data_IF_436758455999
#
_entry.id   IF_436758455999
#
_cell.length_a   1.000
_cell.length_b   1.000
_cell.length_c   1.000
_cell.angle_alpha   90.00
_cell.angle_beta   90.00
_cell.angle_gamma   90.00
#
_symmetry.space_group_name_H-M   'P 1'
#
loop_
_entity.id
_entity.type
_entity.pdbx_description
1 polymer ?
#
# COMPACT_ATOMS: atom_id res chain seq x y z
N UNK A 1 8.56 -32.78 -7.74
CA UNK A 1 9.20 -31.66 -8.30
C UNK A 1 10.80 -31.42 -7.66
N UNK A 2 11.16 -31.57 -5.99
CA UNK A 2 12.33 -31.59 -5.41
C UNK A 2 13.58 -32.45 -6.15
N UNK A 3 13.00 -33.55 -6.80
CA UNK A 3 13.87 -34.75 -7.55
C UNK A 3 14.36 -34.00 -8.67
N UNK A 4 13.72 -33.63 -9.75
CA UNK A 4 13.98 -33.20 -11.24
C UNK A 4 15.36 -32.11 -11.16
N UNK A 5 15.18 -31.33 -9.69
CA UNK A 5 16.22 -30.01 -9.73
C UNK A 5 17.65 -30.94 -9.19
N UNK A 6 17.58 -31.62 -8.72
CA UNK A 6 18.86 -32.27 -7.87
C UNK A 6 19.93 -32.89 -9.08
N UNK A 7 18.84 -32.89 -10.42
CA UNK A 7 20.02 -33.77 -11.68
C UNK A 7 20.54 -32.68 -12.65
N UNK A 8 20.58 -31.19 -12.55
CA UNK A 8 20.99 -30.04 -13.14
C UNK A 8 21.83 -29.00 -12.52
N UNK A 9 23.03 -28.75 -12.81
CA UNK A 9 23.91 -28.21 -11.84
C UNK A 9 23.63 -26.73 -12.18
N UNK A 10 22.96 -26.24 -13.16
CA UNK A 10 22.34 -24.97 -13.11
C UNK A 10 20.80 -24.87 -12.10
N UNK A 11 20.19 -25.67 -12.45
CA UNK A 11 18.95 -25.61 -11.58
C UNK A 11 19.22 -25.76 -9.94
N UNK A 12 20.32 -27.11 -9.88
CA UNK A 12 21.10 -27.11 -7.91
C UNK A 12 21.46 -25.13 -7.51
N UNK A 13 21.77 -24.43 -8.33
CA UNK A 13 22.36 -22.83 -8.31
C UNK A 13 21.21 -22.28 -7.58
N UNK A 14 19.79 -22.16 -8.55
CA UNK A 14 18.90 -21.81 -8.29
C UNK A 14 17.93 -22.35 -7.33
N UNK A 15 18.56 -23.64 -7.04
CA UNK A 15 17.68 -24.50 -6.01
C UNK A 15 18.11 -24.23 -4.78
N UNK A 16 19.39 -23.66 -4.49
CA UNK A 16 20.36 -22.93 -3.10
C UNK A 16 19.42 -21.86 -2.62
N UNK A 17 18.87 -21.14 -3.79
CA UNK A 17 18.27 -19.72 -2.88
C UNK A 17 17.30 -20.35 -2.74
N UNK A 18 16.54 -21.22 -3.57
CA UNK A 18 14.82 -21.70 -3.15
C UNK A 18 14.51 -22.29 -2.04
N UNK A 19 16.18 -23.23 -1.33
CA UNK A 19 15.91 -23.69 -0.36
C UNK A 19 15.53 -23.08 1.21
N UNK A 20 14.65 -23.27 1.23
CA UNK A 20 13.60 -23.11 2.94
C UNK A 20 13.85 -24.39 3.89
N UNK A 21 15.07 -23.73 5.05
CA UNK A 21 15.33 -24.61 5.63
C UNK A 21 14.23 -24.46 6.56
N UNK A 22 14.34 -26.29 7.05
CA UNK A 22 12.97 -26.29 7.90
C UNK A 22 12.96 -25.35 9.21
N UNK A 23 11.64 -24.79 9.35
CA UNK A 23 12.15 -24.11 10.47
C UNK A 23 12.65 -25.08 11.72
N UNK A 24 13.47 -24.90 12.78
CA UNK A 24 13.93 -24.94 14.00
C UNK A 24 13.18 -24.45 15.03
N UNK A 25 12.31 -24.57 15.30
CA UNK A 25 11.70 -23.57 16.27
C UNK A 25 11.94 -24.56 17.29
N UNK A 26 12.70 -23.82 18.65
CA UNK A 26 12.94 -24.05 19.99
C UNK A 26 11.73 -24.55 20.92
N UNK A 27 11.26 -25.85 21.04
CA UNK A 27 10.53 -26.23 21.57
C UNK A 27 10.65 -27.21 23.15
N UNK A 28 11.53 -26.91 23.86
CA UNK A 28 11.75 -27.63 24.71
C UNK A 28 11.44 -25.82 26.18
N UNK A 29 10.45 -26.69 26.94
CA UNK A 29 9.57 -26.12 28.21
C UNK A 29 10.49 -25.66 29.04
N UNK A 30 11.91 -25.62 28.87
CA UNK A 30 12.87 -25.57 30.10
C UNK A 30 13.45 -23.86 29.45
N UNK A 31 13.23 -23.71 28.29
CA UNK A 31 13.49 -22.39 28.04
C UNK A 31 12.86 -21.24 28.70
N UNK A 32 11.38 -21.57 28.47
CA UNK A 32 10.33 -20.40 28.99
C UNK A 32 10.96 -20.28 30.64
N UNK A 33 11.05 -21.44 31.47
CA UNK A 33 10.77 -21.20 32.61
C UNK A 33 12.06 -20.53 32.95
N UNK A 34 13.30 -20.05 32.50
CA UNK A 34 14.40 -18.90 32.90
C UNK A 34 14.00 -17.57 32.45
N UNK A 35 12.78 -17.36 31.76
CA UNK A 35 12.61 -15.65 30.88
C UNK A 35 11.89 -15.12 32.31
N UNK A 36 12.49 -14.22 33.16
CA UNK A 36 11.62 -13.33 33.69
C UNK A 36 11.47 -12.28 33.56
N UNK A 37 10.69 -11.95 32.43
CA UNK A 37 10.56 -11.19 31.24
C UNK A 37 8.87 -10.96 30.65
N UNK A 38 8.35 -10.03 30.84
CA UNK A 38 6.84 -9.94 30.24
C UNK A 38 6.70 -9.49 28.46
N UNK A 39 7.85 -9.35 28.54
CA UNK A 39 7.89 -9.17 26.44
C UNK A 39 8.84 -10.50 26.30
N UNK A 40 8.08 -10.93 25.27
CA UNK A 40 8.63 -12.08 23.97
C UNK A 40 9.25 -10.98 22.69
N UNK A 41 10.19 -11.22 21.83
CA UNK A 41 10.30 -10.85 20.92
C UNK A 41 10.34 -11.76 19.72
N UNK A 42 9.72 -12.12 18.83
CA UNK A 42 9.74 -12.98 17.75
C UNK A 42 9.97 -12.75 16.17
N UNK A 43 10.50 -13.16 16.10
CA UNK A 43 11.18 -12.91 13.72
C UNK A 43 10.85 -13.92 13.19
N UNK A 44 9.72 -13.28 12.82
CA UNK A 44 8.80 -14.34 11.02
C UNK A 44 10.01 -13.79 10.26
N UNK A 45 10.53 -14.96 9.65
CA UNK A 45 11.37 -15.09 8.32
C UNK A 45 10.67 -15.20 7.09
N UNK A 46 10.61 -14.83 6.04
CA UNK A 46 10.39 -15.71 4.49
C UNK A 46 11.49 -15.08 3.72
N UNK A 47 11.96 -16.35 2.80
CA UNK A 47 12.70 -16.54 1.95
C UNK A 47 12.31 -15.61 0.53
N UNK A 48 12.75 -14.88 0.38
CA UNK A 48 12.29 -13.69 -0.96
C UNK A 48 13.31 -13.77 -2.09
N UNK A 49 13.87 -15.20 -2.77
CA UNK A 49 14.93 -14.96 -3.63
C UNK A 49 13.41 -14.80 -5.20
N UNK A 50 14.73 -14.81 -5.94
CA UNK A 50 14.03 -15.06 -7.39
C UNK A 50 13.57 -16.08 -8.17
N UNK A 51 13.12 -16.64 -8.84
CA UNK A 51 12.96 -17.90 -9.61
C UNK A 51 11.44 -18.85 -9.32
N UNK A 52 10.96 -17.81 -7.84
CA UNK A 52 9.59 -18.25 -7.56
C UNK A 52 8.47 -17.57 -7.26
N UNK A 53 7.17 -17.41 -7.66
CA UNK A 53 5.91 -16.53 -7.62
C UNK A 53 5.79 -17.12 -5.91
N UNK A 54 5.10 -16.16 -5.06
CA UNK A 54 4.91 -16.53 -3.85
C UNK A 54 3.91 -17.15 -4.07
N UNK A 55 3.43 -18.61 -2.94
CA UNK A 55 2.47 -19.27 -3.05
C UNK A 55 1.37 -19.09 -1.69
N UNK A 56 0.36 -19.31 -2.00
CA UNK A 56 -0.46 -19.16 -1.11
C UNK A 56 -0.54 -20.61 -0.10
N UNK A 57 0.25 -21.10 0.31
CA UNK A 57 0.88 -22.40 1.46
C UNK A 57 1.45 -22.08 2.44
N UNK A 58 1.35 -22.93 3.45
CA UNK A 58 2.28 -22.95 4.74
C UNK A 58 3.63 -22.80 4.62
N UNK A 59 3.95 -22.03 5.07
CA UNK A 59 5.55 -21.34 4.92
C UNK A 59 5.67 -20.18 4.30
N UNK A 60 4.91 -20.19 3.32
CA UNK A 60 5.12 -18.92 2.26
C UNK A 60 4.30 -18.00 2.27
N UNK A 61 3.09 -17.76 1.76
CA UNK A 61 2.26 -16.60 1.69
C UNK A 61 1.45 -17.02 3.76
N UNK A 62 1.51 -18.13 3.90
CA UNK A 62 0.37 -18.77 5.00
C UNK A 62 1.54 -18.78 6.32
N UNK A 63 1.10 -19.11 7.29
CA UNK A 63 2.11 -19.38 8.61
C UNK A 63 2.59 -21.04 8.66
N UNK A 64 2.76 -21.49 8.88
CA UNK A 64 3.36 -22.70 9.07
C UNK A 64 2.29 -23.23 10.38
N UNK A 65 2.02 -24.38 10.76
CA UNK A 65 1.50 -24.88 11.74
C UNK A 65 1.95 -24.67 13.02
N UNK A 66 3.48 -25.21 12.99
CA UNK A 66 4.42 -24.75 14.01
C UNK A 66 4.73 -23.93 14.72
N UNK A 67 4.55 -22.45 13.54
CA UNK A 67 5.02 -21.15 13.91
C UNK A 67 3.56 -20.60 14.62
N UNK A 68 2.17 -20.76 14.18
CA UNK A 68 1.23 -20.97 15.03
C UNK A 68 1.00 -21.48 16.36
N UNK A 69 1.60 -22.51 16.12
CA UNK A 69 1.68 -23.39 17.96
C UNK A 69 2.79 -22.67 18.47
N UNK A 70 4.09 -21.98 18.00
CA UNK A 70 4.84 -21.45 18.99
C UNK A 70 4.41 -19.91 19.24
N UNK A 71 3.75 -19.04 18.25
CA UNK A 71 3.25 -17.93 18.68
C UNK A 71 2.07 -18.16 19.72
N UNK A 72 1.49 -19.33 19.72
CA UNK A 72 0.20 -19.20 21.03
C UNK A 72 0.99 -19.90 22.20
N UNK A 73 1.95 -20.62 21.98
CA UNK A 73 3.11 -20.64 23.34
C UNK A 73 3.37 -19.54 23.58
N UNK A 74 3.94 -19.02 23.20
CA UNK A 74 4.85 -17.46 23.45
C UNK A 74 3.50 -16.75 24.11
N UNK A 75 2.46 -16.41 23.67
CA UNK A 75 1.48 -15.76 24.49
C UNK A 75 0.97 -16.18 25.45
N UNK A 76 0.73 -17.49 25.86
CA UNK A 76 0.88 -18.27 26.90
C UNK A 76 1.76 -18.19 28.07
N UNK A 77 2.85 -17.45 27.98
CA UNK A 77 4.29 -17.41 28.55
C UNK A 77 4.21 -15.69 28.82
N UNK A 78 4.05 -14.62 27.92
CA UNK A 78 4.23 -13.32 27.69
C UNK A 78 3.13 -12.68 28.10
N UNK A 79 3.30 -11.56 28.62
CA UNK A 79 2.19 -10.86 28.57
C UNK A 79 2.25 -10.00 27.40
N UNK A 80 3.09 -9.12 26.97
CA UNK A 80 3.09 -8.84 25.43
C UNK A 80 4.09 -9.90 24.26
N UNK A 81 4.05 -9.98 23.35
CA UNK A 81 4.72 -10.53 21.78
C UNK A 81 4.76 -9.38 20.64
N UNK A 82 5.78 -9.42 20.52
CA UNK A 82 5.94 -8.42 19.16
C UNK A 82 6.91 -9.26 18.02
N UNK A 83 5.93 -9.53 17.30
CA UNK A 83 6.48 -10.18 16.30
C UNK A 83 6.91 -9.41 14.95
N UNK A 84 7.97 -9.19 14.67
CA UNK A 84 8.82 -8.73 13.98
C UNK A 84 8.69 -9.86 12.33
N UNK A 85 8.36 -8.64 11.89
CA UNK A 85 8.26 -9.79 10.41
C UNK A 85 9.79 -9.54 9.29
N UNK A 86 10.61 -10.40 9.10
CA UNK A 86 11.62 -10.29 8.56
C UNK A 86 11.38 -10.88 6.78
N UNK A 87 10.64 -10.02 5.98
CA UNK A 87 10.29 -10.51 4.77
C UNK A 87 10.21 -9.95 3.96
N UNK A 88 10.40 -10.38 2.33
CA UNK A 88 10.65 -9.34 1.38
C UNK A 88 9.06 -9.21 0.48
N UNK A 89 8.03 -9.75 0.95
CA UNK A 89 6.29 -9.41 0.45
C UNK A 89 5.75 -9.28 1.48
N UNK A 90 4.45 -9.50 1.24
CA UNK A 90 3.31 -9.98 1.87
C UNK A 90 3.10 -11.13 2.46
N UNK A 91 2.64 -11.60 2.95
CA UNK A 91 2.02 -12.76 3.87
C UNK A 91 0.61 -12.78 4.78
N UNK A 92 0.03 -14.21 4.94
CA UNK A 92 -1.22 -13.76 5.61
C UNK A 92 -0.68 -13.36 7.08
N UNK A 93 -1.56 -12.27 7.31
CA UNK A 93 -1.36 -11.40 9.10
C UNK A 93 -2.07 -12.20 9.97
N UNK A 94 -3.71 -12.69 9.64
CA UNK A 94 -4.71 -13.00 10.34
C UNK A 94 -4.78 -13.85 11.46
N UNK A 95 -3.83 -14.22 11.95
CA UNK A 95 -3.51 -15.23 12.82
C UNK A 95 -2.99 -14.50 13.85
N UNK A 96 -2.40 -13.19 13.52
CA UNK A 96 -1.85 -12.21 14.65
C UNK A 96 -3.08 -11.31 15.54
N UNK A 97 -4.09 -11.69 14.58
CA UNK A 97 -5.31 -10.96 15.75
C UNK A 97 -5.76 -11.86 16.05
N UNK A 98 -6.37 -12.93 16.21
CA UNK A 98 -6.55 -14.03 16.74
C UNK A 98 -5.93 -13.77 18.48
N UNK A 99 -4.76 -13.48 18.67
CA UNK A 99 -3.77 -13.15 19.97
C UNK A 99 -3.73 -12.53 20.58
N UNK A 100 -4.59 -11.69 21.64
CA UNK A 100 -4.54 -10.41 21.98
C UNK A 100 -3.12 -10.39 22.62
N UNK A 101 -2.12 -10.93 22.97
CA UNK A 101 -1.16 -10.89 23.58
C UNK A 101 0.24 -10.24 22.60
N UNK A 102 -0.49 -10.30 21.24
CA UNK A 102 0.28 -9.63 20.46
C UNK A 102 0.00 -8.24 20.19
N UNK A 103 0.82 -7.56 20.91
CA UNK A 103 0.98 -6.58 21.38
C UNK A 103 1.42 -5.40 20.32
N UNK A 104 2.79 -5.98 19.30
CA UNK A 104 3.23 -5.15 18.09
C UNK A 104 3.03 -6.27 16.68
N UNK A 105 3.19 -5.70 15.35
CA UNK A 105 3.62 -6.37 14.70
C UNK A 105 4.84 -5.08 13.84
N UNK A 106 5.81 -5.45 13.50
CA UNK A 106 6.93 -4.52 12.96
C UNK A 106 7.74 -5.23 11.47
N UNK A 107 6.70 -4.56 10.54
CA UNK A 107 7.75 -4.97 9.15
C UNK A 107 9.09 -4.16 9.13
N UNK A 108 10.19 -5.25 9.40
CA UNK A 108 11.49 -5.00 9.30
C UNK A 108 11.82 -4.93 7.78
N UNK A 109 10.95 -5.59 6.80
CA UNK A 109 11.68 -6.43 5.55
C UNK A 109 13.26 -6.59 5.61
N UNK A 110 13.76 -6.95 4.35
CA UNK A 110 14.93 -7.04 4.16
C UNK A 110 16.26 -6.30 4.56
N UNK A 111 16.17 -6.08 5.72
CA UNK A 111 16.92 -4.40 6.15
C UNK A 111 18.76 -4.74 5.68
N UNK A 112 19.25 -6.17 5.35
CA UNK A 112 20.68 -5.57 4.49
C UNK A 112 21.26 -5.62 6.72
N UNK A 113 22.69 -5.82 6.36
CA UNK A 113 23.39 -5.88 7.33
C UNK A 113 23.64 -5.34 8.54
N UNK A 114 22.74 -3.42 8.21
CA UNK A 114 22.85 -3.09 10.15
C UNK A 114 21.20 -3.17 9.98
N UNK A 115 20.41 -4.07 9.66
CA UNK A 115 18.83 -4.28 10.06
C UNK A 115 18.68 -4.77 11.77
N UNK A 116 19.78 -5.23 12.11
CA UNK A 116 19.73 -5.50 13.59
C UNK A 116 20.02 -4.35 14.47
N UNK A 117 20.48 -3.85 14.13
CA UNK A 117 20.45 -2.33 14.84
C UNK A 117 19.83 -1.33 14.82
N UNK A 118 19.40 -1.32 13.09
CA UNK A 118 18.51 -0.78 13.42
C UNK A 118 16.94 -1.11 13.88
N UNK A 119 16.60 -2.11 14.02
CA UNK A 119 15.39 -2.75 14.84
C UNK A 119 15.39 -2.64 16.09
N UNK A 120 16.71 -3.01 16.79
CA UNK A 120 16.91 -2.62 17.92
C UNK A 120 16.82 -1.08 18.29
N UNK A 121 17.20 -0.32 18.03
CA UNK A 121 16.85 1.64 17.94
C UNK A 121 15.28 1.55 17.79
N UNK A 122 14.56 1.00 16.82
CA UNK A 122 13.37 1.31 16.66
C UNK A 122 12.39 0.50 17.90
N UNK A 123 12.63 -0.82 18.43
CA UNK A 123 12.09 -1.54 19.45
C UNK A 123 12.45 -0.96 20.85
N UNK A 124 13.58 -0.11 20.94
CA UNK A 124 14.26 0.47 22.35
C UNK A 124 13.58 1.83 22.49
N UNK A 125 12.66 2.51 21.32
CA UNK A 125 12.35 4.08 21.21
C UNK A 125 13.05 4.83 20.81
N UNK A 126 14.52 4.48 20.59
CA UNK A 126 15.54 5.41 20.56
C UNK A 126 15.28 6.08 19.10
N UNK A 127 14.62 5.58 17.88
CA UNK A 127 14.27 5.87 16.76
C UNK A 127 12.57 5.81 16.53
N UNK A 128 11.88 6.39 16.56
CA UNK A 128 10.16 6.69 16.34
C UNK A 128 9.92 6.20 14.54
N UNK A 129 9.32 4.93 14.12
CA UNK A 129 9.53 4.08 13.17
C UNK A 129 8.27 5.49 12.03
N UNK A 130 9.20 5.39 11.06
CA UNK A 130 8.07 6.41 9.86
C UNK A 130 8.12 5.98 8.65
N UNK A 131 8.07 4.36 8.40
CA UNK A 131 7.42 3.57 7.24
C UNK A 131 6.02 3.60 7.37
N UNK A 132 6.02 3.62 6.12
CA UNK A 132 4.44 3.53 5.36
C UNK A 132 4.97 2.03 4.08
N UNK A 133 3.15 0.98 4.30
CA UNK A 133 3.23 0.28 3.30
C UNK A 133 3.44 0.71 1.86
N UNK A 134 3.91 0.08 1.24
CA UNK A 134 3.99 0.04 -0.32
C UNK A 134 3.19 -0.37 -1.25
N UNK A 135 1.95 -1.56 0.09
CA UNK A 135 1.48 -2.27 -0.83
C UNK A 135 0.15 -2.62 0.05
N UNK A 136 -0.98 -2.74 -0.87
CA UNK A 136 -2.07 -3.26 0.15
C UNK A 136 -2.32 -4.68 0.46
N UNK A 137 -2.39 -4.68 2.29
CA UNK A 137 -2.26 -6.24 2.80
C UNK A 137 -3.80 -6.49 2.57
N UNK A 138 -4.12 -7.92 1.82
CA UNK A 138 -5.67 -8.41 2.24
C UNK A 138 -5.79 -9.32 3.22
N UNK A 139 -6.91 -9.42 3.94
CA UNK A 139 -7.28 -10.44 5.37
C UNK A 139 -7.29 -11.73 4.53
N UNK A 140 -7.97 -12.14 3.37
CA UNK A 140 -7.58 -13.32 2.41
C UNK A 140 -6.75 -13.61 1.85
N UNK A 141 -6.29 -14.33 0.90
CA UNK A 141 -5.90 -14.52 -0.23
C UNK A 141 -6.40 -14.10 -1.55
N UNK A 142 -7.81 -15.00 -1.44
CA UNK A 142 -8.96 -14.57 -2.43
C UNK A 142 -8.97 -12.99 -2.73
N UNK A 143 -9.15 -11.92 -1.71
CA UNK A 143 -9.30 -10.52 -1.59
C UNK A 143 -8.61 -10.08 -2.55
N UNK A 144 -7.29 -10.68 -3.10
CA UNK A 144 -6.65 -9.74 -4.22
C UNK A 144 -6.98 -10.30 -5.71
N UNK A 145 -6.97 -9.11 -6.33
CA UNK A 145 -7.96 -9.46 -7.69
C UNK A 145 -6.74 -10.84 -8.19
N UNK A 146 -7.38 -11.72 -9.26
CA UNK A 146 -6.75 -12.62 -10.20
C UNK A 146 -5.66 -13.81 -9.21
N UNK A 147 -6.85 -14.23 -7.93
CA UNK A 147 -6.15 -15.02 -6.45
C UNK A 147 -5.75 -16.21 -7.18
N UNK A 148 -6.81 -16.67 -8.08
CA UNK A 148 -7.13 -17.96 -8.61
C UNK A 148 -6.22 -18.34 -9.48
N UNK A 149 -5.47 -17.26 -10.52
CA UNK A 149 -4.15 -17.28 -11.82
C UNK A 149 -3.40 -17.24 -11.14
N UNK A 150 -3.00 -16.20 -10.07
CA UNK A 150 -1.60 -15.94 -10.10
C UNK A 150 -0.73 -17.56 -10.07
N UNK A 151 0.28 -16.73 -10.39
CA UNK A 151 1.89 -17.85 -10.22
C UNK A 151 1.33 -19.36 -11.27
N UNK A 152 0.73 -18.78 -12.51
CA UNK A 152 0.25 -19.84 -13.42
C UNK A 152 -0.43 -20.93 -12.74
N UNK A 153 -1.47 -20.58 -11.65
CA UNK A 153 -2.48 -21.34 -11.34
C UNK A 153 -3.43 -21.63 -12.22
N UNK A 154 -3.45 -20.87 -13.32
CA UNK A 154 -4.19 -21.42 -14.50
C UNK A 154 -4.03 -22.42 -15.44
N UNK A 155 -2.74 -22.79 -15.02
CA UNK A 155 -1.80 -23.89 -15.99
C UNK A 155 -1.50 -23.38 -17.30
N UNK A 156 -1.52 -22.10 -17.62
CA UNK A 156 -0.22 -21.27 -18.83
C UNK A 156 0.66 -21.07 -18.25
N UNK A 157 1.96 -21.28 -18.63
CA UNK A 157 3.26 -20.80 -18.70
C UNK A 157 3.56 -20.15 -19.39
N UNK A 158 3.07 -20.10 -20.80
CA UNK A 158 3.25 -19.02 -21.98
C UNK A 158 3.06 -17.86 -22.14
N UNK A 159 1.60 -17.63 -21.58
CA UNK A 159 1.09 -16.18 -21.60
C UNK A 159 0.17 -16.16 -20.22
N UNK A 160 0.59 -14.69 -19.69
CA UNK A 160 0.18 -14.03 -18.84
C UNK A 160 -0.61 -13.12 -19.46
N UNK A 161 -2.19 -12.92 -18.45
CA UNK A 161 -3.18 -11.97 -19.15
C UNK A 161 -3.41 -10.94 -17.95
N UNK A 162 -3.11 -9.93 -17.80
CA UNK A 162 -3.13 -9.09 -16.76
C UNK A 162 -4.58 -8.24 -16.90
N UNK A 163 -5.93 -9.45 -16.54
CA UNK A 163 -7.07 -8.78 -16.63
C UNK A 163 -7.42 -7.68 -15.52
N UNK A 164 -6.73 -7.67 -14.54
CA UNK A 164 -7.04 -6.65 -13.75
C UNK A 164 -7.16 -5.36 -13.98
N UNK A 165 -6.70 -4.76 -15.41
CA UNK A 165 -6.56 -3.74 -16.09
C UNK A 165 -6.40 -2.81 -15.00
N UNK A 166 -7.14 -1.40 -14.76
CA UNK A 166 -7.23 -0.13 -13.89
C UNK A 166 -6.75 -0.61 -12.29
N UNK A 167 -7.64 -1.85 -12.10
CA UNK A 167 -7.81 -2.14 -10.25
C UNK A 167 -6.79 -3.23 -10.11
N UNK A 168 -5.56 -2.48 -9.92
CA UNK A 168 -4.44 -2.89 -9.14
C UNK A 168 -3.97 -2.71 -8.07
N UNK A 169 -3.76 -3.07 -6.97
CA UNK A 169 -3.36 -3.02 -5.14
C UNK A 169 -4.53 -2.20 -5.06
N UNK A 170 -4.08 -0.86 -3.86
CA UNK A 170 -5.15 -0.11 -3.17
C UNK A 170 -6.35 -0.09 -4.39
N UNK A 171 -6.13 0.27 -5.71
CA UNK A 171 -7.63 0.84 -6.85
C UNK A 171 -8.27 0.05 -6.40
N UNK A 172 -7.69 -1.45 -6.52
CA UNK A 172 -8.92 -2.46 -6.16
C UNK A 172 -9.82 -2.61 -5.18
N UNK A 173 -9.14 -2.90 -4.17
CA UNK A 173 -9.71 -2.72 -2.68
C UNK A 173 -10.56 -1.61 -2.36
N UNK A 174 -10.44 -0.73 -3.15
CA UNK A 174 -11.30 0.60 -2.54
C UNK A 174 -12.42 1.04 -4.07
N UNK A 175 -11.81 0.05 -4.53
CA UNK A 175 -13.37 0.43 -5.73
C UNK A 175 -13.96 -0.88 -5.63
N UNK A 176 -14.13 -1.60 -5.29
CA UNK A 176 -14.76 -2.98 -4.61
C UNK A 176 -15.09 -3.20 -3.20
N UNK A 177 -14.75 -1.99 -2.64
CA UNK A 177 -15.23 -2.19 -0.88
C UNK A 177 -14.44 -3.13 -0.22
N UNK A 178 -13.46 -3.81 -0.63
CA UNK A 178 -12.79 -5.08 0.17
C UNK A 178 -12.11 -3.78 1.18
N UNK A 179 -12.71 -4.67 2.35
CA UNK A 179 -11.60 -4.04 3.54
C UNK A 179 -10.84 -5.08 3.59
N UNK A 180 -9.07 -4.37 3.60
CA UNK A 180 -7.46 -4.98 3.84
C UNK A 180 -7.59 -5.06 5.25
N UNK A 181 -6.58 -6.23 5.85
CA UNK A 181 -6.14 -5.81 6.81
C UNK A 181 -5.04 -4.80 7.23
N UNK A 182 -4.61 -4.23 6.13
CA UNK A 182 -3.53 -2.91 5.78
C UNK A 182 -3.71 -2.08 4.54
N UNK A 183 -3.91 -1.00 4.77
CA UNK A 183 -4.12 0.13 3.40
C UNK A 183 -2.69 0.02 2.51
N UNK A 184 -2.91 -0.20 1.65
CA UNK A 184 -1.92 1.06 1.17
C UNK A 184 -1.62 2.53 1.65
N UNK A 185 -0.35 2.46 1.89
CA UNK A 185 0.52 3.92 2.52
C UNK A 185 -0.07 3.99 4.36
N UNK A 186 -0.17 2.74 5.03
CA UNK A 186 -0.87 2.60 6.26
C UNK A 186 1.06 2.64 6.98
N UNK A 187 0.84 2.97 8.33
CA UNK A 187 1.79 2.94 9.23
C UNK A 187 1.98 3.72 10.30
N UNK A 188 2.34 3.11 11.04
CA UNK A 188 2.50 3.62 12.61
C UNK A 188 3.25 4.14 13.12
N UNK A 189 3.56 5.72 14.26
CA UNK A 189 4.39 6.13 14.92
C UNK A 189 4.17 5.81 16.20
N UNK A 190 5.20 6.60 16.98
CA UNK A 190 5.37 6.36 18.47
C UNK A 190 4.57 7.76 19.12
N UNK A 191 4.49 8.84 17.95
CA UNK A 191 3.36 9.83 18.12
C UNK A 191 2.53 9.97 17.09
N UNK A 192 1.73 11.16 17.37
CA UNK A 192 0.38 11.51 16.56
C UNK A 192 0.41 12.96 15.57
N UNK A 193 -0.01 12.68 14.60
CA UNK A 193 0.33 13.88 13.93
C UNK A 193 -1.24 15.00 13.37
N UNK A 194 -1.51 15.77 13.05
CA UNK A 194 -2.36 16.69 12.22
C UNK A 194 -2.11 16.84 10.95
N UNK A 195 -3.07 16.80 10.12
CA UNK A 195 -2.41 17.07 8.65
C UNK A 195 -3.53 18.06 8.49
N UNK A 196 -3.47 19.06 7.93
CA UNK A 196 -4.26 20.06 7.84
C UNK A 196 -3.76 20.70 6.40
N UNK A 197 -4.67 20.70 5.39
CA UNK A 197 -4.81 21.43 4.25
C UNK A 197 -4.79 23.23 3.91
N UNK A 198 -4.58 23.70 4.27
CA UNK A 198 -4.24 25.55 4.27
C UNK A 198 -5.01 26.17 2.36
N UNK A 199 -4.60 25.58 1.78
CA UNK A 199 -5.20 25.86 0.50
C UNK A 199 -4.59 25.00 -0.39
N UNK A 200 -5.56 25.52 -1.85
CA UNK A 200 -5.41 24.34 -3.20
C UNK A 200 -5.67 25.57 -4.64
N UNK A 201 -4.05 25.32 -5.42
CA UNK A 201 -4.08 26.37 -6.30
C UNK A 201 -3.88 25.37 -7.57
N UNK A 202 -4.30 26.07 -8.43
CA UNK A 202 -3.87 25.55 -10.07
C UNK A 202 -2.91 26.78 -10.33
N UNK A 203 -1.74 25.94 -10.71
CA UNK A 203 -0.36 27.40 -11.19
C UNK A 203 0.39 26.18 -12.32
N UNK A 204 0.56 26.89 -13.56
CA UNK A 204 1.61 26.58 -14.36
C UNK A 204 1.13 24.70 -14.42
N UNK A 205 0.16 24.48 -14.68
CA UNK A 205 -0.24 23.31 -14.97
C UNK A 205 -0.28 22.09 -14.00
N UNK A 206 0.11 22.41 -12.81
CA UNK A 206 0.35 21.45 -11.49
C UNK A 206 -1.03 21.98 -10.32
N UNK A 207 -1.48 21.38 -10.13
CA UNK A 207 -2.50 21.28 -8.82
C UNK A 207 -1.04 21.37 -7.48
N UNK A 208 -1.16 22.53 -7.11
CA UNK A 208 -0.37 22.59 -4.94
C UNK A 208 -1.32 23.07 -4.16
N UNK A 209 -0.73 22.41 -2.99
CA UNK A 209 -1.51 22.42 -1.65
C UNK A 209 -0.17 22.98 -1.09
N UNK A 210 -0.99 24.16 0.19
CA UNK A 210 -0.05 23.90 1.18
C UNK A 210 -0.91 23.41 2.24
N UNK A 211 0.16 22.36 2.76
CA UNK A 211 -0.35 21.56 4.31
C UNK A 211 0.28 21.70 5.46
N UNK A 212 -0.07 21.70 6.05
CA UNK A 212 0.38 22.13 7.37
C UNK A 212 0.36 20.65 8.38
N UNK A 213 1.69 20.45 8.96
CA UNK A 213 1.28 18.67 9.43
C UNK A 213 2.35 19.10 11.08
N UNK A 214 1.74 18.94 11.75
CA UNK A 214 2.10 19.18 13.22
C UNK A 214 2.06 17.92 13.78
N UNK A 215 3.08 17.70 14.56
CA UNK A 215 3.74 17.04 15.79
C UNK A 215 3.11 16.73 16.96
N UNK A 216 1.48 16.09 16.78
CA UNK A 216 0.55 16.17 18.34
C UNK A 216 1.13 15.58 19.45
N UNK A 217 1.50 14.72 19.15
CA UNK A 217 2.20 14.29 20.79
C UNK A 217 3.26 14.50 21.50
N UNK A 218 3.29 14.06 22.95
CA UNK A 218 3.88 14.84 24.00
C UNK A 218 5.51 14.03 24.29
N UNK A 219 5.91 13.02 23.40
CA UNK A 219 7.19 12.55 24.02
C UNK A 219 8.44 12.38 23.23
N UNK A 220 7.55 11.59 21.29
CA UNK A 220 8.57 11.27 20.79
C UNK A 220 8.25 12.35 19.48
N UNK A 221 9.81 12.53 19.04
CA UNK A 221 9.74 13.62 17.77
C UNK A 221 9.43 12.29 16.15
N UNK A 222 8.93 12.91 15.55
CA UNK A 222 8.82 11.88 14.33
C UNK A 222 8.73 12.46 13.47
N UNK A 223 8.40 11.80 11.89
CA UNK A 223 7.99 12.21 10.54
C UNK A 223 6.72 12.10 10.04
N UNK A 224 6.23 12.30 9.27
CA UNK A 224 4.59 12.22 8.67
C UNK A 224 5.12 11.65 7.12
N UNK A 225 4.40 10.88 6.47
CA UNK A 225 4.18 11.24 5.02
C UNK A 225 2.73 11.80 4.98
N UNK A 226 2.43 12.52 4.36
CA UNK A 226 1.24 13.58 3.57
C UNK A 226 0.59 12.74 1.96
N UNK A 227 -0.31 12.15 2.16
CA UNK A 227 -0.29 11.53 0.72
C UNK A 227 -1.73 12.05 0.07
N UNK A 228 -1.68 12.32 -1.32
CA UNK A 228 -2.54 13.36 -2.05
C UNK A 228 -3.36 12.28 -2.89
N UNK A 229 -4.17 11.81 -3.00
CA UNK A 229 -5.25 11.36 -3.91
C UNK A 229 -6.28 12.03 -4.59
N UNK A 230 -6.84 11.38 -5.94
CA UNK A 230 -7.53 12.19 -6.72
C UNK A 230 -8.78 11.29 -6.87
N UNK A 231 -9.69 11.39 -6.86
CA UNK A 231 -10.79 10.66 -7.44
C UNK A 231 -11.50 11.59 -9.04
N UNK A 232 -11.10 10.88 -9.79
CA UNK A 232 -11.87 11.71 -11.22
C UNK A 232 -13.30 11.16 -11.23
N UNK A 233 -13.83 12.23 -12.31
CA UNK A 233 -15.28 12.09 -12.30
C UNK A 233 -16.15 11.23 -12.81
N UNK A 234 -17.54 11.04 -12.78
CA UNK A 234 -18.24 9.91 -13.30
C UNK A 234 -18.55 10.25 -14.84
N UNK A 235 -17.74 9.70 -15.28
CA UNK A 235 -17.34 9.96 -17.34
C UNK A 235 -17.81 8.99 -17.80
N UNK A 236 -17.52 8.64 -19.07
CA UNK A 236 -17.93 7.77 -19.82
C UNK A 236 -16.64 6.73 -19.66
N UNK A 237 -15.52 6.81 -18.98
CA UNK A 237 -14.64 6.52 -18.90
C UNK A 237 -14.09 5.50 -17.53
N UNK A 238 -14.31 4.47 -17.45
CA UNK A 238 -13.83 3.38 -16.25
C UNK A 238 -12.58 4.52 -15.46
N UNK A 239 -12.55 4.28 -13.88
CA UNK A 239 -11.90 4.77 -12.96
C UNK A 239 -11.91 4.30 -11.80
N UNK A 240 -10.50 3.96 -11.65
CA UNK A 240 -10.98 3.36 -9.60
C UNK A 240 -11.41 4.11 -8.88
N UNK A 241 -12.00 4.41 -7.51
CA UNK A 241 -12.39 5.08 -6.38
C UNK A 241 -11.71 6.20 -5.97
N UNK A 242 -10.50 5.97 -6.28
CA UNK A 242 -9.30 6.69 -5.89
C UNK A 242 -8.03 6.75 -6.74
N UNK A 243 -7.00 7.26 -7.14
CA UNK A 243 -5.59 7.53 -7.47
C UNK A 243 -4.62 8.37 -6.58
N UNK A 244 -3.28 7.43 -6.29
CA UNK A 244 -2.41 8.53 -5.43
C UNK A 244 -1.85 9.97 -6.60
N UNK A 245 -1.70 10.70 -6.49
CA UNK A 245 -1.15 11.89 -7.05
C UNK A 245 -0.23 12.21 -6.56
N UNK A 246 0.24 12.22 -5.44
CA UNK A 246 1.63 12.65 -4.64
C UNK A 246 1.27 12.55 -3.40
N UNK A 247 2.87 12.44 -2.79
CA UNK A 247 3.19 12.75 -1.26
C UNK A 247 4.80 13.11 -1.08
N UNK A 248 4.75 13.40 0.23
CA UNK A 248 5.97 13.97 0.78
C UNK A 248 6.22 14.01 2.17
N UNK A 249 7.08 13.26 2.82
CA UNK A 249 7.55 13.36 3.72
C UNK A 249 8.18 14.29 4.92
N UNK A 250 7.40 14.49 5.95
CA UNK A 250 8.06 15.83 7.01
C UNK A 250 9.73 15.58 6.84
N UNK A 251 9.96 16.70 7.71
CA UNK A 251 11.42 16.49 8.87
C UNK A 251 10.67 15.80 9.90
N UNK A 252 11.73 15.78 10.46
CA UNK A 252 12.06 15.17 12.04
C UNK A 252 11.08 16.73 12.72
N UNK A 253 10.17 15.98 13.37
CA UNK A 253 9.05 17.12 13.96
C UNK A 253 9.15 17.04 15.59
N UNK A 254 9.66 17.68 16.26
CA UNK A 254 9.54 17.65 17.86
C UNK A 254 8.32 17.49 18.26
N UNK A 255 7.61 17.48 19.72
CA UNK A 255 6.62 17.54 20.07
C UNK A 255 5.87 19.07 20.09
N UNK A 256 4.79 18.88 19.45
CA UNK A 256 4.16 20.15 19.02
C UNK A 256 4.83 21.54 18.03
N UNK A 257 5.92 20.58 17.54
CA UNK A 257 6.51 21.26 16.39
C UNK A 257 5.72 21.52 15.06
N UNK A 258 5.64 21.90 14.23
CA UNK A 258 4.46 22.16 12.47
C UNK A 258 5.59 22.28 11.43
N UNK A 259 5.93 21.85 10.34
CA UNK A 259 6.18 22.40 9.05
C UNK A 259 4.91 22.49 7.91
N UNK A 260 4.96 23.68 7.34
CA UNK A 260 4.68 23.98 6.17
C UNK A 260 4.53 23.44 5.02
N UNK A 261 4.27 22.53 4.08
CA UNK A 261 4.68 21.57 3.07
C UNK A 261 3.75 22.06 1.77
N UNK A 262 4.32 22.49 0.53
CA UNK A 262 4.08 22.65 -0.65
C UNK A 262 4.10 21.63 -1.34
N UNK A 263 2.96 20.80 -1.67
CA UNK A 263 3.19 19.29 -2.69
C UNK A 263 2.52 19.75 -3.83
N UNK A 264 2.95 19.47 -4.75
CA UNK A 264 2.07 19.75 -6.38
C UNK A 264 2.82 18.18 -6.99
N UNK A 265 1.60 18.37 -8.03
CA UNK A 265 1.66 17.09 -8.86
C UNK A 265 0.78 17.89 -9.92
N UNK A 266 1.47 16.91 -11.81
CA UNK A 266 1.14 18.03 -12.28
C UNK A 266 -0.62 17.42 -13.26
N UNK A 267 -1.50 18.22 -13.59
CA UNK A 267 -2.34 18.47 -14.19
C UNK A 267 -2.88 16.46 -15.28
N UNK A 268 -1.74 16.37 -15.78
CA UNK A 268 -1.16 14.86 -16.36
C UNK A 268 -1.79 14.01 -15.46
N UNK A 269 -1.62 13.92 -14.36
CA UNK A 269 -1.95 12.80 -13.33
C UNK A 269 -3.65 12.63 -12.86
N UNK A 270 -4.43 13.50 -13.62
CA UNK A 270 -6.03 13.70 -13.67
C UNK A 270 -6.58 12.96 -15.32
N UNK A 271 -5.62 12.78 -16.16
CA UNK A 271 -5.73 12.23 -17.03
C UNK A 271 -6.17 10.78 -17.01
N UNK A 272 -7.27 10.27 -17.76
CA UNK A 272 -7.95 8.57 -18.02
C UNK A 272 -7.48 8.38 -19.59
N UNK A 273 -7.00 7.64 -19.53
CA UNK A 273 -6.76 6.97 -20.73
C UNK A 273 -7.51 6.69 -22.00
N UNK A 274 -8.32 6.54 -22.93
CA UNK A 274 -9.38 6.62 -23.76
C UNK A 274 -8.78 5.80 -25.18
N UNK A 275 -9.11 4.33 -25.00
CA UNK A 275 -8.31 3.10 -25.93
C UNK A 275 -9.40 3.42 -27.34
N UNK A 276 -10.24 4.58 -27.34
CA UNK A 276 -11.14 4.81 -28.56
C UNK A 276 -10.88 5.73 -29.71
N UNK A 277 -10.23 6.82 -28.68
CA UNK A 277 -9.47 7.84 -28.63
C UNK A 277 -7.85 7.96 -28.83
N UNK A 278 -7.15 6.68 -28.42
CA UNK A 278 -5.78 6.44 -28.07
C UNK A 278 -5.40 7.97 -27.54
N UNK A 279 -5.96 8.26 -26.64
CA UNK A 279 -5.76 9.96 -26.31
C UNK A 279 -5.80 9.81 -24.87
N UNK A 280 -4.72 10.46 -24.18
CA UNK A 280 -5.21 10.88 -22.52
C UNK A 280 -6.10 11.82 -22.56
N UNK A 281 -7.10 11.74 -22.37
CA UNK A 281 -8.29 12.47 -21.86
C UNK A 281 -8.28 13.46 -20.35
N UNK A 282 -9.13 14.67 -20.27
CA UNK A 282 -9.56 15.23 -19.10
C UNK A 282 -11.00 14.91 -19.35
N UNK A 283 -11.57 13.92 -19.07
CA UNK A 283 -13.30 14.12 -18.96
C UNK A 283 -13.81 15.44 -17.98
N UNK A 284 -15.36 16.15 -18.58
CA UNK A 284 -15.82 16.81 -17.75
C UNK A 284 -16.46 16.51 -16.56
N UNK A 285 -16.20 17.20 -15.62
CA UNK A 285 -16.92 17.03 -14.41
C UNK A 285 -16.41 17.27 -13.34
N UNK A 286 -16.20 16.32 -11.79
CA UNK A 286 -16.47 17.00 -10.01
C UNK A 286 -14.92 16.47 -10.11
N UNK A 287 -13.41 16.62 -10.00
CA UNK A 287 -12.26 16.07 -9.72
C UNK A 287 -12.05 16.08 -8.00
N UNK A 288 -11.87 15.14 -7.28
CA UNK A 288 -12.40 15.16 -5.87
C UNK A 288 -10.56 15.44 -5.34
N UNK A 289 -9.96 16.24 -4.54
CA UNK A 289 -8.79 16.20 -3.91
C UNK A 289 -8.94 15.33 -2.46
N UNK A 290 -7.84 14.51 -2.07
CA UNK A 290 -8.09 13.76 -0.63
C UNK A 290 -6.49 13.92 -0.65
N UNK A 291 -6.37 14.61 0.74
CA UNK A 291 -5.53 14.38 1.58
C UNK A 291 -5.46 13.61 2.91
N UNK A 292 -4.54 12.67 2.85
CA UNK A 292 -4.41 11.82 4.11
C UNK A 292 -2.71 11.14 4.39
N UNK A 293 -2.99 10.14 5.58
CA UNK A 293 -1.85 9.34 5.88
C UNK A 293 -1.91 7.84 5.51
N UNK A 294 -2.94 7.33 4.51
CA UNK A 294 -3.11 6.53 3.57
C UNK A 294 -4.48 5.95 3.46
N UNK A 295 -4.75 5.24 2.59
CA UNK A 295 -6.03 5.00 1.07
C UNK A 295 -7.28 5.02 2.37
N UNK A 296 -7.30 4.71 3.17
CA UNK A 296 -8.19 4.61 3.93
C UNK A 296 -8.68 5.76 5.12
N UNK A 297 -7.78 6.21 5.55
CA UNK A 297 -7.43 7.35 5.82
C UNK A 297 -7.20 9.13 5.45
N UNK A 298 -8.14 9.16 4.47
CA UNK A 298 -8.18 10.53 3.62
C UNK A 298 -9.40 11.15 4.08
N UNK A 299 -8.99 12.59 3.59
CA UNK A 299 -10.41 13.72 3.83
C UNK A 299 -10.63 14.88 2.73
N UNK A 300 -11.41 14.89 2.48
CA UNK A 300 -11.67 15.94 0.72
C UNK A 300 -11.54 17.23 1.14
N UNK A 301 -9.99 17.77 1.15
CA UNK A 301 -9.76 19.02 0.72
C UNK A 301 -9.77 19.64 -0.05
N UNK A 302 -10.64 19.43 -1.74
CA UNK A 302 -10.77 20.37 -2.56
C UNK A 302 -11.51 19.73 -3.30
N UNK A 303 -12.47 20.16 -3.98
CA UNK A 303 -13.03 20.13 -5.50
C UNK A 303 -12.54 20.78 -6.60
N UNK A 304 -12.04 20.36 -7.79
CA UNK A 304 -11.60 21.04 -9.18
C UNK A 304 -13.18 20.64 -9.91
N UNK A 305 -13.82 21.82 -10.76
CA UNK A 305 -14.80 21.26 -11.65
C UNK A 305 -14.17 21.91 -12.54
N UNK A 306 -14.35 21.19 -13.76
CA UNK A 306 -13.10 20.80 -15.57
C UNK A 306 -14.83 21.29 -16.12
N UNK A 307 -15.05 22.59 -17.04
CA UNK A 307 -16.18 22.54 -17.48
C UNK A 307 -16.44 21.56 -18.87
N UNK A 308 -15.49 21.32 -19.41
CA UNK A 308 -14.88 20.69 -21.00
C UNK A 308 -14.19 19.78 -20.78
N UNK A 309 -14.30 18.58 -21.30
CA UNK A 309 -13.63 17.69 -22.09
C UNK A 309 -12.90 18.10 -22.64
N UNK A 310 -11.42 17.74 -22.41
CA UNK A 310 -9.91 17.98 -23.13
C UNK A 310 -9.15 16.90 -23.30
N UNK A 311 -8.50 17.01 -24.86
CA UNK A 311 -7.49 15.74 -25.15
C UNK A 311 -6.28 16.90 -24.44
N UNK A 312 -5.68 15.61 -23.55
CA UNK A 312 -3.95 16.14 -23.15
C UNK A 312 -3.37 15.64 -23.88
N UNK A 313 -3.07 14.86 -24.44
CA UNK A 313 -1.75 13.50 -25.63
C UNK A 313 -3.11 12.60 -26.19
N UNK A 314 -3.12 12.49 -27.94
CA UNK A 314 -2.84 11.38 -28.65
C UNK A 314 -1.67 10.82 -28.73
N UNK A 315 -2.13 9.42 -28.44
CA UNK A 315 -0.68 8.42 -28.85
C UNK A 315 -1.35 7.35 -30.23
N UNK A 316 -0.11 7.49 -30.40
CA UNK A 316 -0.15 6.11 -31.60
C UNK A 316 0.05 4.81 -31.13
N UNK A 317 -1.29 3.82 -31.43
CA UNK A 317 -1.00 2.12 -30.60
C UNK A 317 -0.12 1.24 -31.19
N UNK A 318 1.34 1.06 -30.46
CA UNK A 318 2.09 0.70 -31.72
C UNK A 318 2.12 -0.81 -31.16
N UNK A 319 1.24 -1.27 -30.22
CA UNK A 319 1.21 -2.60 -29.91
C UNK A 319 -0.39 -3.05 -29.36
N UNK A 320 -0.62 -3.35 -30.55
CA UNK A 320 -2.35 -3.81 -30.25
C UNK A 320 -2.35 -5.30 -29.66
N UNK A 321 -2.98 -5.57 -29.12
CA UNK A 321 -3.42 -6.97 -28.33
C UNK A 321 -3.93 -7.50 -30.03
N UNK A 322 -3.54 -8.73 -29.89
CA UNK A 322 -3.74 -9.96 -30.73
C UNK A 322 -5.32 -10.40 -30.47
N UNK A 323 -5.91 -10.21 -29.21
CA UNK A 323 -6.75 -11.33 -28.76
C UNK A 323 -7.86 -10.34 -28.15
N UNK A 324 -9.10 -10.33 -27.99
CA UNK A 324 -9.76 -10.16 -27.02
C UNK A 324 -9.82 -10.48 -25.86
N UNK A 325 -9.41 -9.84 -24.71
CA UNK A 325 -9.07 -9.91 -23.10
C UNK A 325 -10.82 -9.87 -22.56
N UNK A 326 -10.94 -10.37 -21.54
CA UNK A 326 -11.95 -10.17 -20.53
C UNK A 326 -11.45 -9.35 -19.18
N UNK A 327 -11.08 -8.35 -19.28
CA UNK A 327 -11.04 -7.40 -17.91
C UNK A 327 -12.31 -7.41 -16.72
N UNK A 328 -11.59 -7.21 -15.92
CA UNK A 328 -12.74 -6.51 -14.33
C UNK A 328 -12.93 -5.61 -14.87
N UNK A 329 -14.07 -5.11 -14.57
CA UNK A 329 -14.76 -4.08 -14.79
C UNK A 329 -15.66 -3.66 -13.29
N UNK A 330 -15.46 -2.46 -12.96
CA UNK A 330 -15.84 -1.73 -11.47
C UNK A 330 -17.38 -1.75 -11.73
N UNK A 331 -18.30 -1.55 -10.10
CA UNK A 331 -19.14 -1.21 -9.86
C UNK A 331 -19.06 -0.50 -9.03
N UNK A 332 -19.36 0.82 -9.33
CA UNK A 332 -19.45 1.85 -8.63
C UNK A 332 -20.65 1.83 -7.42
N UNK A 333 -21.28 0.89 -7.36
CA UNK A 333 -21.91 0.68 -6.22
C UNK A 333 -21.15 -0.28 -5.23
N UNK A 334 -20.66 -0.46 -5.25
CA UNK A 334 -19.19 -1.29 -4.77
C UNK A 334 -17.94 -0.35 -3.72
N UNK A 335 -18.20 0.71 -4.43
CA UNK A 335 -16.82 1.61 -4.19
C UNK A 335 -16.68 2.31 -2.54
N UNK A 336 -15.46 2.40 -1.95
CA UNK A 336 -15.36 2.48 -0.52
C UNK A 336 -15.89 3.84 -0.68
N UNK A 337 -16.81 4.19 1.00
CA UNK A 337 -17.64 5.08 1.38
C UNK A 337 -17.34 5.25 2.50
N UNK A 338 -17.49 6.56 3.17
CA UNK A 338 -17.22 6.59 4.67
C UNK A 338 -18.39 7.69 5.05
N UNK A 339 -18.75 7.86 6.54
CA UNK A 339 -20.45 8.92 6.70
C UNK A 339 -20.08 9.72 6.14
N UNK A 340 -18.86 11.03 6.65
CA UNK A 340 -18.28 12.31 6.39
C UNK A 340 -18.56 12.93 4.96
N UNK A 341 -18.18 11.71 4.12
CA UNK A 341 -17.32 11.96 2.40
C UNK A 341 -18.17 12.76 2.00
N UNK A 342 -19.87 12.75 1.95
CA UNK A 342 -20.78 13.16 1.16
C UNK A 342 -20.99 14.92 1.56
N UNK A 343 -20.62 14.96 2.90
CA UNK A 343 -20.65 16.56 3.67
C UNK A 343 -19.34 16.81 3.31
N UNK A 344 -17.93 16.07 3.40
CA UNK A 344 -16.66 17.17 2.97
C UNK A 344 -16.42 17.26 1.90
N UNK A 345 -16.93 16.80 0.82
CA UNK A 345 -17.22 16.75 -0.48
C UNK A 345 -18.05 18.50 -0.84
N UNK A 346 -19.12 18.35 -0.08
CA UNK A 346 -20.21 19.49 -0.29
C UNK A 346 -19.62 20.69 0.51
N UNK A 347 -19.12 20.30 1.40
CA UNK A 347 -18.02 22.05 2.42
C UNK A 347 -16.68 22.17 1.86
N UNK A 348 -15.78 21.50 1.16
CA UNK A 348 -14.70 21.27 0.44
C UNK A 348 -14.53 22.55 -0.56
N UNK A 349 -13.55 23.71 -0.29
CA UNK A 349 -13.88 24.35 -1.53
C UNK A 349 -13.41 24.27 -3.13
N UNK A 350 -14.02 24.90 -3.52
CA UNK A 350 -14.20 24.70 -5.17
C UNK A 350 -13.29 25.45 -6.14
N UNK A 351 -12.48 25.01 -7.06
CA UNK A 351 -11.99 25.41 -8.43
C UNK A 351 -12.76 24.94 -9.28
N UNK A 352 -13.41 26.03 -10.48
CA UNK A 352 -13.44 26.17 -11.45
C UNK A 352 -12.50 26.40 -12.40
N UNK A 353 -12.19 25.47 -12.97
CA UNK A 353 -11.29 25.55 -14.59
C UNK A 353 -12.25 25.18 -15.53
N UNK A 354 -12.14 26.58 -16.86
CA UNK A 354 -12.52 25.74 -18.08
C UNK A 354 -11.71 24.74 -19.01
N UNK A 355 -10.01 24.81 -18.77
CA UNK A 355 -9.04 24.05 -19.25
C UNK A 355 -8.00 23.91 -18.43
N UNK A 356 -7.83 22.47 -18.35
CA UNK A 356 -6.65 22.21 -18.14
C UNK A 356 -4.83 22.42 -18.81
N UNK A 357 -5.27 23.20 -20.04
CA UNK A 357 -4.34 23.54 -20.72
C UNK A 357 -4.32 24.67 -20.82
N UNK A 358 -3.02 25.27 -20.14
CA UNK A 358 -2.44 26.68 -19.93
C UNK A 358 -2.70 27.10 -21.69
N UNK A 359 -3.22 28.28 -22.01
CA UNK A 359 -3.50 29.10 -22.91
C UNK A 359 -1.58 29.06 -23.09
N UNK A 360 -0.61 27.88 -24.32
CA UNK A 360 0.81 28.51 -24.71
C UNK A 360 0.58 30.07 -25.09
N UNK A 361 1.11 31.21 -23.93
CA UNK A 361 1.56 32.63 -24.43
C UNK A 361 2.60 32.50 -25.73
N UNK A 362 1.85 32.92 -27.15
CA UNK A 362 2.28 32.76 -28.21
C UNK A 362 3.53 33.98 -28.03
N UNK A 363 4.85 33.48 -27.77
CA UNK A 363 5.54 34.47 -28.23
C UNK A 363 5.94 34.25 -29.77
#
# INVERSE_FOLDING_TARGET
MQQKYADSPELAFWAMFAHRNPLTIPTEENDFSKADQDIAIYVLARNSGEGADRRNEPGDYQLHQEEKEFLTTLCSHYSHVIVVLNIGGVIDTSFFHELSNISAVVLMGQAGSSGGDALADVLSGKVNPCGHLAATWAKEYEDYPNADTFGYRNGNRDDEYYTEGIYVGYRWFDSFGIVPAYPFGYGKSYTTFWVETKDILLKNSEIVLNVQVTNAGKEYSGREVVQIYISEPDGRLEKPYQELAAYAKTKCLQPGESENMTISFPVSRMASYDEKQEAWIWEKGSYIIRVGEHSRATKVTGVIHLEKECIYQKLEKLLPLDCEMECIHGDKTLFYSYPEEEKEIKNAPDLFVESFLTKKKND
#
